data_IF_371427759961
#
_entry.id   IF_371427759961
#
_cell.length_a   1.000
_cell.length_b   1.000
_cell.length_c   1.000
_cell.angle_alpha   90.00
_cell.angle_beta   90.00
_cell.angle_gamma   90.00
#
_symmetry.space_group_name_H-M   'P 1'
#
loop_
_entity.id
_entity.type
_entity.pdbx_description
1 polymer ?
#
# COMPACT_ATOMS: atom_id res chain seq x y z
N UNK A 1 -17.59 -1.76 -59.65
CA UNK A 1 -16.64 -0.73 -58.46
C UNK A 1 -17.58 -0.77 -57.30
N UNK A 2 -18.66 -0.94 -56.73
CA UNK A 2 -19.03 -0.91 -55.44
C UNK A 2 -18.31 -1.82 -54.78
N UNK A 3 -18.13 -3.12 -55.42
CA UNK A 3 -17.01 -4.63 -54.52
C UNK A 3 -15.66 -4.22 -53.73
N UNK A 4 -15.45 -3.07 -54.79
CA UNK A 4 -14.15 -2.34 -53.83
C UNK A 4 -14.30 -1.56 -52.53
N UNK A 5 -15.00 -1.37 -52.46
CA UNK A 5 -15.63 -0.18 -51.44
C UNK A 5 -16.07 -0.79 -50.08
N UNK A 6 -16.56 -1.84 -49.95
CA UNK A 6 -16.61 -2.96 -49.09
C UNK A 6 -15.61 -3.62 -48.66
N UNK A 7 -15.08 -4.32 -49.19
CA UNK A 7 -13.94 -4.50 -48.73
C UNK A 7 -12.42 -3.25 -48.20
N UNK A 8 -13.06 -2.11 -48.31
CA UNK A 8 -11.82 -1.33 -47.34
C UNK A 8 -12.43 -0.59 -46.26
N UNK A 9 -13.71 -0.89 -45.95
CA UNK A 9 -14.39 -0.74 -44.50
C UNK A 9 -13.89 -1.04 -43.50
N UNK A 10 -13.78 -2.96 -44.01
CA UNK A 10 -13.89 -4.13 -42.78
C UNK A 10 -12.46 -3.65 -42.01
N UNK A 11 -11.14 -2.70 -42.83
CA UNK A 11 -10.13 -3.17 -42.04
C UNK A 11 -10.00 -1.69 -41.18
N UNK A 12 -10.94 -1.03 -40.68
CA UNK A 12 -10.94 0.16 -39.76
C UNK A 12 -11.19 -0.43 -38.25
N UNK A 13 -11.62 -1.86 -38.12
CA UNK A 13 -11.98 -1.80 -36.64
C UNK A 13 -10.49 -2.55 -36.23
N UNK A 14 -9.79 -1.56 -35.26
CA UNK A 14 -8.85 -1.67 -34.49
C UNK A 14 -9.07 -2.15 -33.42
N UNK A 15 -8.97 -3.72 -32.63
CA UNK A 15 -8.80 -4.09 -31.79
C UNK A 15 -8.44 -3.07 -30.75
N UNK A 16 -8.78 -1.73 -29.65
CA UNK A 16 -8.36 -1.45 -28.16
C UNK A 16 -8.20 -2.76 -27.75
N UNK A 17 -6.24 -2.99 -27.68
CA UNK A 17 -6.18 -3.54 -26.72
C UNK A 17 -5.82 -3.24 -25.41
N UNK A 18 -7.10 -3.48 -24.76
CA UNK A 18 -7.26 -3.02 -22.92
C UNK A 18 -5.92 -3.46 -22.62
N UNK A 19 -4.93 -2.70 -22.27
CA UNK A 19 -3.35 -2.96 -21.56
C UNK A 19 -3.76 -3.04 -20.05
N UNK A 20 -3.43 -4.44 -19.12
CA UNK A 20 -3.61 -3.94 -17.97
C UNK A 20 -2.47 -3.29 -16.94
N UNK A 21 -3.24 -2.20 -15.99
CA UNK A 21 -2.45 -1.46 -15.44
C UNK A 21 -2.14 -2.08 -13.93
N UNK A 22 -3.03 -3.43 -13.59
CA UNK A 22 -2.57 -3.61 -11.85
C UNK A 22 -3.21 -4.83 -12.22
N UNK A 23 -2.76 -5.28 -10.93
CA UNK A 23 -3.57 -6.80 -10.22
C UNK A 23 -4.21 -7.24 -9.16
N UNK A 24 -4.79 -7.65 -8.83
CA UNK A 24 -5.71 -8.26 -7.66
C UNK A 24 -4.49 -8.55 -6.97
N UNK A 25 -4.52 -8.42 -5.89
CA UNK A 25 -3.39 -9.45 -4.95
C UNK A 25 -4.35 -10.15 -3.87
N UNK A 26 -5.55 -9.81 -3.55
CA UNK A 26 -6.48 -10.24 -2.88
C UNK A 26 -7.96 -9.93 -2.90
N UNK A 27 -8.97 -10.43 -2.59
CA UNK A 27 -10.63 -10.14 -2.09
C UNK A 27 -10.72 -10.48 -0.95
N UNK A 28 -11.63 -9.91 -0.54
CA UNK A 28 -12.57 -10.87 0.59
C UNK A 28 -14.18 -10.42 0.04
N UNK A 29 -14.81 -11.73 0.25
CA UNK A 29 -16.08 -12.23 -0.24
C UNK A 29 -16.51 -11.42 -1.35
N UNK A 30 -17.39 -10.98 -1.95
CA UNK A 30 -17.63 -10.69 -3.44
C UNK A 30 -17.25 -9.35 -3.71
N UNK A 31 -16.45 -9.09 -5.14
CA UNK A 31 -16.17 -7.91 -5.39
C UNK A 31 -15.90 -8.08 -6.14
N UNK A 32 -16.07 -7.00 -7.38
CA UNK A 32 -16.57 -7.24 -9.04
C UNK A 32 -15.85 -5.91 -9.61
N UNK A 33 -15.31 -6.06 -10.97
CA UNK A 33 -14.91 -4.91 -11.65
C UNK A 33 -16.29 -4.72 -12.37
N UNK A 34 -16.46 -3.26 -12.66
CA UNK A 34 -17.44 -3.19 -14.28
C UNK A 34 -16.82 -2.13 -15.53
N UNK A 35 -16.99 -2.35 -16.76
CA UNK A 35 -15.87 -1.57 -17.75
C UNK A 35 -17.00 -1.68 -18.62
N UNK A 36 -17.39 -0.36 -19.45
CA UNK A 36 -17.80 -1.08 -20.34
C UNK A 36 -19.35 -1.53 -20.38
N UNK A 37 -20.26 -1.43 -19.36
CA UNK A 37 -21.47 -2.13 -19.03
C UNK A 37 -21.11 -3.80 -18.99
N UNK A 38 -20.12 -4.05 -19.11
CA UNK A 38 -19.56 -5.73 -18.61
C UNK A 38 -19.40 -5.86 -17.10
N UNK A 39 -19.82 -6.56 -16.77
CA UNK A 39 -18.84 -7.08 -15.03
C UNK A 39 -18.95 -8.30 -15.02
N UNK A 40 -17.49 -8.26 -14.51
CA UNK A 40 -16.94 -9.58 -13.75
C UNK A 40 -16.24 -9.63 -12.32
N UNK A 41 -16.17 -10.78 -12.25
CA UNK A 41 -16.22 -11.22 -10.30
C UNK A 41 -14.57 -10.38 -10.58
N UNK A 42 -13.67 -9.96 -9.55
CA UNK A 42 -12.44 -10.33 -9.28
C UNK A 42 -12.21 -11.40 -7.88
N UNK A 43 -11.17 -11.64 -8.36
CA UNK A 43 -10.15 -12.83 -7.30
C UNK A 43 -9.11 -12.30 -7.01
N UNK A 44 -7.86 -12.73 -6.79
CA UNK A 44 -6.55 -13.12 -6.63
C UNK A 44 -5.97 -13.23 -8.11
N UNK A 45 -4.98 -12.54 -8.77
CA UNK A 45 -4.35 -12.32 -9.87
C UNK A 45 -5.33 -11.94 -11.43
N UNK A 46 -6.65 -11.28 -11.01
CA UNK A 46 -7.17 -10.94 -11.31
C UNK A 46 -6.57 -9.33 -12.17
N UNK A 47 -6.95 -9.54 -13.73
CA UNK A 47 -6.12 -7.94 -14.45
C UNK A 47 -6.89 -6.70 -14.12
N UNK A 48 -6.93 -5.73 -13.88
CA UNK A 48 -7.18 -4.24 -13.72
C UNK A 48 -7.40 -3.68 -15.34
N UNK A 49 -7.86 -2.88 -15.63
CA UNK A 49 -7.65 -1.90 -16.87
C UNK A 49 -8.30 -0.79 -16.65
N UNK A 50 -7.81 0.19 -17.97
CA UNK A 50 -8.41 1.74 -17.42
C UNK A 50 -9.66 1.39 -17.95
N UNK A 51 -10.70 1.95 -17.25
CA UNK A 51 -12.36 2.34 -16.95
C UNK A 51 -12.92 1.50 -16.37
N UNK A 52 -11.83 0.70 -15.58
CA UNK A 52 -12.71 -0.56 -14.57
C UNK A 52 -13.41 0.64 -13.68
N UNK A 53 -14.57 0.21 -12.97
CA UNK A 53 -15.06 0.96 -11.70
C UNK A 53 -15.09 -0.57 -10.72
N UNK A 54 -14.23 -0.48 -9.90
CA UNK A 54 -14.26 -2.19 -8.70
C UNK A 54 -15.24 -1.79 -7.48
N UNK A 55 -15.94 -2.47 -7.33
CA UNK A 55 -17.38 -2.29 -6.67
C UNK A 55 -17.16 -3.45 -5.29
N UNK A 56 -17.32 -2.78 -4.08
CA UNK A 56 -17.15 -3.90 -3.39
C UNK A 56 -18.83 -3.87 -2.28
N UNK A 57 -19.24 -5.19 -1.85
CA UNK A 57 -19.97 -4.90 -1.32
C UNK A 57 -19.76 -4.70 0.19
N UNK A 58 -20.88 -5.00 0.96
CA UNK A 58 -21.17 -5.04 2.41
C UNK A 58 -19.96 -5.91 2.85
N UNK A 59 -18.61 -5.55 4.00
CA UNK A 59 -17.98 -6.43 4.33
C UNK A 59 -16.85 -7.34 3.45
N UNK A 60 -16.92 -6.94 2.13
CA UNK A 60 -16.14 -7.18 1.57
C UNK A 60 -14.56 -6.33 1.25
N UNK A 61 -13.82 -6.91 0.62
CA UNK A 61 -12.39 -5.79 0.32
C UNK A 61 -11.66 -6.44 -0.68
N UNK A 62 -11.16 -5.78 -1.68
CA UNK A 62 -10.13 -5.95 -2.15
C UNK A 62 -8.81 -5.12 -1.79
N UNK A 63 -7.31 -6.09 -1.84
CA UNK A 63 -6.15 -5.16 -2.47
C UNK A 63 -5.96 -5.04 -3.91
N UNK A 64 -5.50 -4.57 -4.45
CA UNK A 64 -4.74 -4.48 -5.83
C UNK A 64 -3.21 -3.54 -5.84
N UNK A 65 -2.60 -4.11 -6.79
CA UNK A 65 -1.15 -3.26 -7.05
C UNK A 65 -1.03 -3.11 -8.42
N UNK A 66 -0.78 -1.63 -8.87
CA UNK A 66 -0.83 -0.96 -10.00
C UNK A 66 0.64 -1.32 -9.85
N UNK A 67 0.99 -1.22 -11.54
CA UNK A 67 2.17 -1.31 -12.12
C UNK A 67 3.55 -0.58 -11.67
N UNK A 68 3.37 0.48 -11.16
CA UNK A 68 3.62 1.89 -10.65
C UNK A 68 3.99 0.78 -9.17
N UNK A 69 3.69 0.15 -8.58
CA UNK A 69 4.23 -0.53 -7.43
C UNK A 69 2.60 0.43 -6.42
N UNK A 70 2.39 1.31 -7.01
CA UNK A 70 0.90 1.53 -5.69
C UNK A 70 0.41 0.23 -5.41
N UNK A 71 -0.45 0.21 -4.02
CA UNK A 71 -0.78 -0.22 -3.55
C UNK A 71 -2.29 0.09 -2.92
N UNK A 72 -3.34 -0.18 -3.43
CA UNK A 72 -5.04 0.42 -2.73
C UNK A 72 -5.19 -0.94 -2.11
N UNK A 73 -5.69 -0.65 -0.94
CA UNK A 73 -6.71 -1.17 -0.58
C UNK A 73 -7.82 -0.51 -0.40
N UNK A 74 -8.99 -1.22 -0.52
CA UNK A 74 -10.59 -0.76 -0.82
C UNK A 74 -11.40 -1.72 -0.15
N UNK A 75 -12.01 -0.72 1.04
CA UNK A 75 -12.74 -1.73 1.75
C UNK A 75 -14.49 -2.03 1.53
N UNK A 76 -15.04 -1.99 2.32
CA UNK A 76 -16.54 -2.18 2.23
C UNK A 76 -17.21 -0.95 1.52
N UNK A 77 -18.34 -1.59 0.60
CA UNK A 77 -19.42 -0.46 0.15
C UNK A 77 -18.67 0.38 -0.70
N UNK A 78 -17.60 0.32 -1.44
CA UNK A 78 -16.72 1.54 -2.02
C UNK A 78 -16.88 1.09 -3.69
N UNK A 79 -16.81 2.13 -4.22
CA UNK A 79 -17.28 2.20 -6.05
C UNK A 79 -15.98 3.43 -6.25
N UNK A 80 -14.76 2.57 -6.42
CA UNK A 80 -13.63 2.90 -6.95
C UNK A 80 -13.28 2.90 -8.33
N UNK A 81 -13.22 3.60 -9.17
CA UNK A 81 -12.84 4.08 -10.81
C UNK A 81 -11.30 4.39 -11.00
N UNK A 82 -10.55 3.28 -11.90
CA UNK A 82 -9.37 3.67 -12.74
C UNK A 82 -9.68 4.83 -13.83
N UNK A 83 -9.32 5.95 -14.10
CA UNK A 83 -9.91 6.78 -14.97
C UNK A 83 -8.81 6.55 -16.05
N UNK A 84 -7.37 6.79 -15.47
CA UNK A 84 -6.33 6.66 -16.37
C UNK A 84 -5.42 6.25 -15.43
N UNK A 85 -4.50 5.56 -16.42
CA UNK A 85 -2.72 4.97 -16.03
C UNK A 85 -1.78 5.25 -17.33
N UNK A 86 -0.64 6.08 -17.08
CA UNK A 86 0.32 6.36 -18.34
C UNK A 86 1.27 6.44 -17.45
N UNK A 87 2.20 4.88 -17.47
CA UNK A 87 3.55 4.97 -16.77
C UNK A 87 4.42 5.88 -17.21
N UNK A 88 4.38 6.57 -18.53
CA UNK A 88 5.27 7.16 -18.97
C UNK A 88 5.05 9.21 -18.96
N UNK A 89 4.06 9.15 -17.81
CA UNK A 89 3.56 10.21 -17.77
C UNK A 89 3.93 10.80 -16.35
N UNK A 90 4.28 12.09 -16.13
CA UNK A 90 4.09 13.00 -14.67
C UNK A 90 3.37 12.18 -14.07
N UNK A 91 1.97 12.68 -14.33
CA UNK A 91 0.68 12.06 -13.61
C UNK A 91 0.68 10.94 -14.22
N UNK A 92 0.90 9.42 -13.24
CA UNK A 92 1.08 8.03 -13.82
C UNK A 92 -0.44 7.76 -13.58
N UNK A 93 -1.01 8.06 -12.53
CA UNK A 93 -2.44 7.56 -12.30
C UNK A 93 -3.64 7.98 -11.59
N UNK A 94 -4.81 8.38 -12.36
CA UNK A 94 -5.96 9.21 -11.99
C UNK A 94 -6.88 8.00 -11.93
N UNK A 95 -7.72 8.39 -10.66
CA UNK A 95 -8.54 7.93 -10.29
C UNK A 95 -9.83 8.43 -9.66
N UNK A 96 -10.93 8.19 -9.75
CA UNK A 96 -12.13 8.67 -8.64
C UNK A 96 -12.89 7.39 -7.37
N UNK A 97 -12.97 7.74 -6.04
CA UNK A 97 -13.53 7.05 -4.94
C UNK A 97 -14.55 7.63 -4.93
N UNK A 98 -16.04 7.62 -5.32
CA UNK A 98 -17.61 8.19 -5.69
C UNK A 98 -18.06 7.95 -3.85
N UNK A 99 -17.60 6.47 -3.40
CA UNK A 99 -17.94 6.16 -2.41
C UNK A 99 -17.74 5.11 -1.51
N UNK A 100 -17.45 4.93 -0.26
CA UNK A 100 -16.88 3.89 0.58
C UNK A 100 -15.36 4.14 0.95
N UNK A 101 -14.16 3.61 1.08
CA UNK A 101 -12.80 3.81 1.82
C UNK A 101 -11.86 3.30 1.36
N UNK A 102 -10.93 3.83 1.41
CA UNK A 102 -9.52 3.42 0.75
C UNK A 102 -8.67 3.76 1.66
N UNK A 103 -7.25 2.96 1.79
CA UNK A 103 -6.14 3.40 1.89
C UNK A 103 -5.14 3.17 0.81
N UNK A 104 -4.54 4.05 0.43
CA UNK A 104 -3.24 3.69 -0.51
C UNK A 104 -1.71 4.04 0.13
N UNK A 105 -1.04 3.41 -0.36
CA UNK A 105 0.49 3.83 -0.57
C UNK A 105 1.18 3.66 -1.74
N UNK A 106 2.19 4.76 -2.20
CA UNK A 106 2.59 4.72 -3.66
C UNK A 106 3.68 5.16 -3.19
N UNK A 107 4.25 4.34 -4.68
CA UNK A 107 5.66 4.09 -4.22
C UNK A 107 6.24 5.52 -4.15
N UNK A 108 7.66 5.59 -3.26
CA UNK A 108 7.49 7.09 -2.89
C UNK A 108 8.63 7.83 -4.33
N UNK A 109 8.65 7.41 -5.93
CA UNK A 109 9.04 8.04 -6.60
C UNK A 109 8.32 9.26 -7.11
N UNK A 110 8.75 9.98 -7.92
CA UNK A 110 8.46 11.72 -8.25
C UNK A 110 7.38 12.03 -8.88
N UNK A 111 6.47 10.58 -9.32
CA UNK A 111 5.11 10.29 -10.16
C UNK A 111 4.41 10.41 -9.64
N UNK A 112 3.44 11.55 -10.19
CA UNK A 112 2.11 12.52 -9.54
C UNK A 112 0.79 11.68 -9.63
N UNK A 113 0.03 11.16 -8.80
CA UNK A 113 -1.18 10.42 -8.61
C UNK A 113 -2.04 11.07 -8.25
N UNK A 114 -3.58 11.51 -9.21
CA UNK A 114 -4.71 12.33 -8.68
C UNK A 114 -6.01 11.62 -8.29
N UNK A 115 -6.35 11.48 -7.15
CA UNK A 115 -7.60 10.62 -6.55
C UNK A 115 -8.94 11.93 -6.19
N UNK A 116 -10.24 11.76 -7.28
CA UNK A 116 -11.07 12.63 -7.24
C UNK A 116 -12.08 11.97 -6.27
N UNK A 117 -12.72 12.27 -5.14
CA UNK A 117 -13.80 12.64 -4.99
C UNK A 117 -14.81 13.18 -5.36
N UNK A 118 -16.56 13.33 -4.97
CA UNK A 118 -17.49 14.16 -5.39
C UNK A 118 -17.09 15.18 -4.46
N UNK A 119 -16.12 15.66 -3.91
CA UNK A 119 -16.03 16.85 -3.18
C UNK A 119 -15.00 17.71 -3.24
N UNK A 120 -13.50 16.96 -3.03
CA UNK A 120 -12.54 17.29 -3.67
C UNK A 120 -11.33 16.74 -4.87
N UNK A 121 -10.24 17.22 -5.24
CA UNK A 121 -9.53 16.42 -5.89
C UNK A 121 -8.61 16.35 -5.21
N UNK A 122 -7.70 15.22 -4.65
CA UNK A 122 -6.35 14.87 -4.37
C UNK A 122 -5.11 14.89 -4.98
N UNK A 123 -3.79 15.77 -5.17
CA UNK A 123 -3.12 15.56 -5.86
C UNK A 123 -1.75 14.84 -4.85
N UNK A 124 -1.30 13.75 -4.93
CA UNK A 124 -0.45 13.28 -4.50
C UNK A 124 1.13 12.47 -5.19
N UNK A 125 1.79 12.76 -4.72
CA UNK A 125 3.33 11.99 -4.16
C UNK A 125 3.72 11.47 -3.52
N UNK A 126 4.32 10.17 -3.39
CA UNK A 126 4.93 9.58 -2.22
C UNK A 126 4.35 9.45 -0.91
N UNK A 127 3.12 9.52 -0.77
CA UNK A 127 2.05 9.33 0.27
C UNK A 127 2.18 7.65 1.13
N UNK A 128 1.33 7.75 2.00
CA UNK A 128 0.58 6.92 2.31
C UNK A 128 -0.51 7.33 3.34
N UNK A 129 -1.68 7.08 2.65
CA UNK A 129 -3.22 8.23 3.21
C UNK A 129 -4.14 7.09 3.16
N UNK A 130 -5.16 7.55 4.03
CA UNK A 130 -6.59 6.64 3.92
C UNK A 130 -8.04 7.85 3.62
N UNK A 131 -9.17 7.58 3.04
CA UNK A 131 -9.59 8.10 2.34
C UNK A 131 -10.65 7.95 2.71
N UNK A 132 -12.45 8.13 3.00
CA UNK A 132 -13.75 7.57 3.20
C UNK A 132 -14.57 9.00 2.93
N UNK A 133 -15.65 8.32 1.91
CA UNK A 133 -16.49 8.90 1.65
C UNK A 133 -17.77 8.27 1.81
N UNK A 134 -18.14 8.62 3.02
CA UNK A 134 -19.62 8.20 3.07
C UNK A 134 -20.39 8.48 2.35
N UNK A 135 -20.95 9.58 1.51
CA UNK A 135 -21.84 10.40 0.46
C UNK A 135 -20.87 11.38 -0.41
N UNK A 136 -21.98 11.59 -1.18
CA UNK A 136 -21.66 12.92 -2.08
C UNK A 136 -21.26 14.34 -1.76
N UNK A 137 -21.48 13.85 -0.44
CA UNK A 137 -21.88 15.38 -0.19
C UNK A 137 -19.89 15.80 0.79
N UNK A 138 -19.21 15.02 1.24
CA UNK A 138 -18.05 14.59 2.35
C UNK A 138 -17.42 13.81 2.08
N UNK A 139 -16.07 13.75 1.98
CA UNK A 139 -15.08 13.23 1.75
C UNK A 139 -14.02 13.40 3.01
N UNK A 140 -13.52 12.28 4.22
CA UNK A 140 -12.68 12.80 4.89
C UNK A 140 -11.16 12.05 4.75
N UNK A 141 -9.77 12.94 4.57
CA UNK A 141 -9.01 12.30 4.03
C UNK A 141 -7.74 11.96 5.62
N UNK A 142 -7.10 11.62 5.75
CA UNK A 142 -6.09 11.34 6.78
C UNK A 142 -4.90 11.03 6.13
N UNK A 143 -3.70 11.56 6.67
CA UNK A 143 -2.16 10.90 5.77
C UNK A 143 -1.58 10.52 7.08
N UNK A 144 -0.90 10.24 6.10
CA UNK A 144 0.02 9.03 7.43
C UNK A 144 1.25 9.23 6.97
N UNK A 145 1.78 9.39 5.87
CA UNK A 145 3.26 9.84 5.42
C UNK A 145 3.02 10.61 3.89
N UNK A 146 3.85 11.46 3.63
CA UNK A 146 4.53 12.06 2.83
C UNK A 146 3.90 13.53 2.74
N UNK A 147 3.48 13.69 1.42
CA UNK A 147 2.61 15.27 1.52
C UNK A 147 1.44 15.14 0.21
N UNK A 148 0.15 15.18 0.97
CA UNK A 148 -0.93 15.74 -0.26
C UNK A 148 -0.86 16.99 -0.49
N UNK A 149 -1.62 17.70 -1.71
CA UNK A 149 -2.06 18.95 -1.96
C UNK A 149 -3.45 18.64 -2.61
N UNK A 150 -4.47 19.46 -1.53
CA UNK A 150 -5.70 19.85 -1.79
C UNK A 150 -6.15 21.15 -1.70
N UNK A 151 -6.88 21.49 -3.35
CA UNK A 151 -6.65 22.46 -4.08
C UNK A 151 -5.58 23.73 -3.26
N UNK A 152 -5.68 24.41 -2.48
CA UNK A 152 -4.79 25.70 -1.97
C UNK A 152 -3.97 25.13 -0.87
N UNK A 153 -4.35 24.00 0.18
CA UNK A 153 -3.76 23.57 1.31
C UNK A 153 -3.02 22.21 0.62
N UNK A 154 -2.00 22.23 1.57
CA UNK A 154 -0.92 21.32 2.18
C UNK A 154 -1.15 20.67 3.17
N UNK A 155 -1.32 19.00 3.30
CA UNK A 155 -1.61 18.18 4.64
C UNK A 155 -0.47 17.48 5.11
N UNK A 156 -0.03 17.40 6.06
CA UNK A 156 1.52 17.11 6.54
C UNK A 156 0.95 15.66 7.40
N UNK A 157 1.59 14.89 7.17
CA UNK A 157 1.73 13.47 8.48
C UNK A 157 0.89 13.82 9.73
N UNK A 158 -0.14 12.82 10.13
CA UNK A 158 -0.79 13.15 10.69
C UNK A 158 -2.09 14.01 11.23
N UNK A 159 -1.88 14.43 10.22
CA UNK A 159 -3.44 15.33 9.81
C UNK A 159 -4.25 14.71 9.23
N UNK A 160 -5.60 15.24 9.12
CA UNK A 160 -6.86 15.31 9.00
C UNK A 160 -7.68 15.90 8.58
N UNK A 161 -8.56 15.76 7.68
CA UNK A 161 -9.31 17.04 7.21
C UNK A 161 -11.11 16.11 6.76
N UNK A 162 -12.11 17.25 6.58
CA UNK A 162 -13.26 17.01 6.52
C UNK A 162 -13.59 17.46 5.01
N UNK A 163 -13.60 17.67 4.05
CA UNK A 163 -14.04 17.98 3.01
C UNK A 163 -15.41 18.32 2.60
N UNK A 164 -16.38 18.99 2.12
CA UNK A 164 -17.49 19.11 2.28
C UNK A 164 -17.86 20.57 0.83
N UNK A 165 -19.64 20.50 0.65
CA UNK A 165 -19.37 21.88 -0.60
C UNK A 165 -19.10 23.08 -0.03
N UNK A 166 -18.62 23.09 1.30
CA UNK A 166 -18.80 24.14 2.31
C UNK A 166 -17.09 24.62 2.12
N UNK A 167 -16.19 23.65 2.33
CA UNK A 167 -14.81 23.81 2.04
C UNK A 167 -14.35 22.54 3.02
N UNK A 168 -13.06 23.15 3.65
CA UNK A 168 -11.79 21.64 3.54
C UNK A 168 -11.92 22.43 5.52
N UNK A 169 -12.02 21.47 6.06
CA UNK A 169 -11.84 22.21 7.68
C UNK A 169 -10.76 20.65 8.70
N UNK A 170 -9.82 21.47 9.16
CA UNK A 170 -9.67 20.17 9.77
C UNK A 170 -10.37 19.46 10.73
N UNK A 171 -10.30 17.85 10.77
CA UNK A 171 -11.58 16.98 11.44
C UNK A 171 -10.62 15.81 12.24
N UNK A 172 -11.06 14.86 12.92
CA UNK A 172 -10.26 14.01 13.15
C UNK A 172 -10.86 12.98 12.35
N UNK A 173 -9.80 11.36 12.07
CA UNK A 173 -10.53 10.56 10.84
C UNK A 173 -11.84 9.81 11.64
N UNK A 174 -12.57 9.52 10.94
CA UNK A 174 -13.74 9.01 11.11
C UNK A 174 -13.38 7.10 11.64
N UNK A 175 -13.29 7.01 12.72
CA UNK A 175 -13.46 5.05 13.12
C UNK A 175 -14.24 4.72 12.15
N UNK A 176 -15.02 4.64 11.33
CA UNK A 176 -16.24 3.74 10.03
C UNK A 176 -14.94 3.99 8.62
N UNK A 177 -14.23 4.95 8.73
CA UNK A 177 -13.26 5.05 7.58
C UNK A 177 -12.36 4.44 7.72
N UNK A 178 -11.94 3.40 8.71
CA UNK A 178 -10.74 2.47 8.68
C UNK A 178 -11.64 0.79 8.19
N UNK A 179 -10.12 0.35 7.09
CA UNK A 179 -10.90 -0.75 6.61
C UNK A 179 -10.29 -1.76 7.75
N UNK A 180 -11.46 -2.81 8.13
CA UNK A 180 -11.14 -3.70 9.04
C UNK A 180 -10.46 -4.91 7.66
N UNK A 181 -9.66 -5.39 7.91
CA UNK A 181 -9.18 -6.02 7.30
C UNK A 181 -9.74 -7.76 8.10
N UNK A 182 -10.21 -8.87 7.26
CA UNK A 182 -10.53 -9.89 7.95
C UNK A 182 -9.28 -10.77 8.39
N UNK A 183 -10.15 -11.36 9.71
CA UNK A 183 -8.69 -12.09 10.94
C UNK A 183 -8.06 -12.88 9.98
N UNK A 184 -8.28 -13.14 8.51
CA UNK A 184 -7.28 -14.23 7.17
C UNK A 184 -5.84 -13.73 7.66
N UNK A 185 -5.29 -12.68 8.73
CA UNK A 185 -3.77 -12.31 8.10
C UNK A 185 -3.20 -11.77 9.75
N UNK A 186 -3.29 -13.02 10.35
CA UNK A 186 -2.67 -12.67 11.69
C UNK A 186 -2.39 -13.69 12.04
N UNK A 187 -2.04 -15.40 11.35
CA UNK A 187 -1.19 -16.45 12.22
C UNK A 187 -0.01 -16.74 11.14
N UNK A 188 1.36 -16.43 10.50
CA UNK A 188 1.88 -17.67 9.87
C UNK A 188 2.71 -16.67 10.68
N UNK A 189 3.69 -16.71 11.98
CA UNK A 189 4.47 -16.99 12.73
C UNK A 189 4.58 -17.24 14.01
N UNK A 190 4.25 -18.43 14.13
CA UNK A 190 4.30 -19.16 15.48
C UNK A 190 4.42 -20.16 15.69
N UNK A 191 5.73 -20.30 15.62
CA UNK A 191 6.55 -21.61 15.84
C UNK A 191 7.10 -21.57 17.15
N UNK A 192 6.13 -21.41 18.33
CA UNK A 192 6.51 -21.50 19.81
C UNK A 192 6.41 -22.76 19.85
N UNK A 193 7.63 -23.48 20.06
CA UNK A 193 8.31 -24.62 20.47
C UNK A 193 7.80 -24.87 21.79
N UNK A 194 6.83 -25.81 22.01
CA UNK A 194 6.36 -26.91 23.32
C UNK A 194 7.37 -28.27 23.49
N UNK A 195 8.30 -27.39 24.39
CA UNK A 195 9.17 -28.42 25.57
C UNK A 195 8.26 -29.05 26.32
N UNK A 196 7.76 -30.43 26.72
CA UNK A 196 8.14 -30.79 27.89
C UNK A 196 7.34 -32.17 27.71
N UNK A 197 8.76 -32.88 27.76
CA UNK A 197 8.55 -34.11 27.91
C UNK A 197 8.41 -34.37 29.30
N UNK A 198 7.71 -35.82 29.74
CA UNK A 198 7.70 -36.44 30.59
C UNK A 198 6.76 -37.86 30.98
N UNK A 199 7.14 -38.93 30.82
CA UNK A 199 6.26 -40.19 30.42
C UNK A 199 7.16 -41.87 29.82
N UNK A 200 8.05 -42.18 30.91
CA UNK A 200 8.55 -43.84 31.05
C UNK A 200 7.49 -45.09 30.46
N UNK A 201 8.61 -45.87 30.00
CA UNK A 201 8.48 -47.41 29.54
C UNK A 201 8.57 -47.35 28.59
N UNK A 202 9.20 -48.63 28.06
CA UNK A 202 8.98 -49.96 27.58
C UNK A 202 9.22 -50.60 26.21
N UNK A 203 9.76 -51.09 26.28
CA UNK A 203 9.85 -52.63 25.19
C UNK A 203 10.20 -52.40 23.69
N UNK A 204 11.28 -53.55 23.65
CA UNK A 204 11.65 -53.94 22.01
C UNK A 204 10.47 -54.45 21.25
N UNK A 205 11.00 -54.49 19.92
CA UNK A 205 10.70 -55.69 18.70
C UNK A 205 10.81 -54.62 17.31
N UNK A 206 11.89 -54.61 16.55
CA UNK A 206 12.12 -55.58 15.58
C UNK A 206 11.51 -55.83 13.98
N UNK A 207 12.46 -55.83 12.89
CA UNK A 207 12.11 -56.08 11.70
C UNK A 207 11.16 -55.23 10.94
N UNK A 208 11.14 -55.25 9.10
CA UNK A 208 12.07 -55.13 8.43
C UNK A 208 11.90 -54.65 6.86
N UNK A 209 13.48 -54.48 6.57
CA UNK A 209 13.04 -54.64 5.11
C UNK A 209 12.47 -53.07 4.05
N UNK A 210 14.12 -52.39 3.77
CA UNK A 210 13.78 -52.31 1.54
C UNK A 210 13.56 -50.61 1.32
N UNK A 211 14.94 -50.04 1.90
CA UNK A 211 15.62 -48.92 0.18
C UNK A 211 14.27 -48.49 -0.27
N UNK A 212 14.45 -46.75 -0.92
CA UNK A 212 15.46 -45.64 -0.73
C UNK A 212 14.96 -44.46 -1.55
N UNK A 213 15.56 -43.43 -1.17
CA UNK A 213 15.14 -42.24 -1.81
C UNK A 213 14.61 -40.86 -1.22
N UNK A 214 14.83 -39.79 -0.60
CA UNK A 214 15.56 -39.45 -0.33
C UNK A 214 15.90 -37.82 0.62
N UNK A 215 16.16 -38.20 1.30
CA UNK A 215 16.96 -36.50 2.26
C UNK A 215 16.41 -35.18 2.41
N UNK A 216 16.30 -35.20 3.82
CA UNK A 216 16.03 -33.50 3.99
C UNK A 216 17.11 -33.20 5.04
N UNK A 217 17.99 -32.16 4.21
CA UNK A 217 19.18 -31.62 5.36
C UNK A 217 18.44 -30.49 6.22
N UNK A 218 18.68 -31.24 7.40
CA UNK A 218 18.83 -29.96 8.24
C UNK A 218 20.04 -30.09 8.76
N UNK A 219 20.86 -28.97 8.95
CA UNK A 219 21.70 -28.35 9.58
C UNK A 219 21.75 -28.25 10.85
N UNK A 220 21.69 -28.66 12.36
CA UNK A 220 21.54 -28.20 13.51
C UNK A 220 22.99 -27.49 14.12
N UNK A 221 23.19 -26.46 14.17
CA UNK A 221 24.23 -25.94 14.87
C UNK A 221 23.82 -25.60 16.42
N UNK A 222 24.35 -26.29 16.98
CA UNK A 222 24.52 -26.31 18.33
C UNK A 222 25.97 -25.18 19.09
N UNK A 223 25.56 -23.83 19.74
CA UNK A 223 26.43 -23.66 20.18
C UNK A 223 27.32 -23.82 21.43
N UNK A 224 28.51 -23.98 21.77
CA UNK A 224 29.13 -24.06 22.85
C UNK A 224 30.21 -22.37 22.77
N UNK A 225 30.69 -22.20 24.11
CA UNK A 225 31.69 -21.47 24.53
C UNK A 225 32.80 -21.87 24.34
N UNK A 226 33.75 -21.20 24.36
CA UNK A 226 34.94 -20.26 25.62
C UNK A 226 36.56 -19.97 25.25
N UNK A 227 37.03 -19.18 25.79
CA UNK A 227 38.02 -18.31 25.84
C UNK A 227 38.96 -18.41 25.22
N UNK A 228 39.59 -17.90 24.36
CA UNK A 228 41.49 -17.32 25.27
C UNK A 228 42.03 -16.01 24.32
N UNK A 229 42.76 -15.53 25.32
CA UNK A 229 43.89 -14.30 25.16
C UNK A 229 44.64 -14.24 23.88
N UNK A 230 45.51 -13.45 23.03
CA UNK A 230 46.08 -12.65 23.17
C UNK A 230 46.64 -12.06 22.02
N UNK A 231 47.18 -10.42 22.54
CA UNK A 231 47.82 -9.63 21.84
C UNK A 231 48.44 -9.30 20.36
N UNK A 232 48.46 -8.28 19.91
CA UNK A 232 49.36 -7.60 19.46
C UNK A 232 49.04 -5.75 18.68
N UNK A 233 49.45 -4.84 19.37
CA UNK A 233 50.24 -3.32 18.76
C UNK A 233 48.96 -2.72 17.58
N UNK A 234 49.07 -1.43 17.54
CA UNK A 234 49.45 -0.26 18.01
C UNK A 234 49.15 1.03 18.38
N UNK A 235 48.96 1.95 19.14
CA UNK A 235 49.20 3.55 18.69
C UNK A 235 47.32 4.06 18.99
N UNK A 236 47.14 4.44 19.64
CA UNK A 236 46.79 6.12 20.17
C UNK A 236 46.47 6.87 19.24
N UNK A 237 45.72 8.15 19.53
CA UNK A 237 45.40 8.94 20.25
C UNK A 237 44.18 10.15 20.87
N UNK A 238 44.17 10.59 21.88
CA UNK A 238 42.90 10.81 22.50
C UNK A 238 42.42 12.34 21.83
N UNK A 239 41.18 12.48 22.17
CA UNK A 239 40.59 13.95 22.46
C UNK A 239 39.15 13.80 22.77
N UNK A 240 38.14 13.84 23.60
CA UNK A 240 36.49 14.54 23.42
C UNK A 240 36.36 16.07 23.19
N UNK A 241 34.87 16.21 22.22
CA UNK A 241 34.91 17.63 21.75
C UNK A 241 33.68 17.15 22.90
N UNK A 242 33.99 18.52 23.49
CA UNK A 242 33.27 19.55 24.65
C UNK A 242 31.88 20.02 24.04
N UNK A 243 31.27 20.49 24.30
CA UNK A 243 30.22 21.55 24.55
C UNK A 243 30.39 22.68 24.97
N UNK A 244 30.45 23.75 24.09
CA UNK A 244 30.27 25.10 24.88
C UNK A 244 29.08 25.44 24.13
N UNK A 245 28.34 26.30 25.18
CA UNK A 245 27.07 27.22 25.67
C UNK A 245 27.93 28.73 25.59
N UNK A 246 27.79 29.72 24.82
CA UNK A 246 27.93 31.11 24.50
C UNK A 246 26.65 31.76 24.31
N UNK A 247 26.22 32.57 25.26
CA UNK A 247 25.11 33.41 25.74
C UNK A 247 26.03 34.39 26.28
N UNK A 248 25.37 35.76 25.24
CA UNK A 248 25.75 37.77 25.77
C UNK A 248 25.51 38.24 24.20
N UNK A 249 24.46 38.97 24.76
CA UNK A 249 24.44 40.17 24.28
C UNK A 249 24.92 41.38 25.31
N UNK A 250 25.45 42.38 24.34
CA UNK A 250 24.66 43.49 25.15
C UNK A 250 24.54 44.76 23.93
N UNK A 251 23.42 45.79 24.39
CA UNK A 251 22.45 46.90 23.46
C UNK A 251 23.37 47.74 23.45
N UNK A 252 23.62 48.82 22.19
CA UNK A 252 23.31 50.89 22.86
C UNK A 252 23.58 50.86 21.05
N UNK A 253 21.84 50.98 20.50
CA UNK A 253 21.45 52.75 20.53
C UNK A 253 22.53 53.94 19.76
N UNK A 254 22.47 54.66 18.89
CA UNK A 254 22.90 55.83 18.91
C UNK A 254 21.80 56.47 17.95
N UNK A 255 21.54 57.37 18.21
CA UNK A 255 20.87 58.35 17.43
C UNK A 255 21.33 59.89 16.91
N UNK A 256 20.93 60.52 16.17
CA UNK A 256 21.24 61.87 15.89
C UNK A 256 22.58 61.44 14.62
N UNK A 257 22.80 62.29 13.33
CA UNK A 257 21.76 64.03 13.20
C UNK A 257 21.65 63.27 11.64
#
# INVERSE_FOLDING_TARGET
MTKLISLLLLLFISPILSASVGTVLFTVKKVIAQNAGVSRNLNRGSALEVGDVIITAADSSAKIKYNNGTLVTIGSDSNYKIVAYAPSQEEVLKADLSKGKIESQTNGGAKKEALKTPVVALAITGTKYKVYVPNNKKANVKLIEGVIKIGNKVLRPGESIVATMYGITPAPYPAAGNIIAPPEMSSINSSSASTSTTGTAGSTSQASGAATTSFVNTTTIVSQTTAANTSIAAAQQTAPFTIDCFNTLPSAIIASH
#
